data_IF_963109015701
#
_entry.id   IF_963109015701
#
_cell.length_a   1.000
_cell.length_b   1.000
_cell.length_c   1.000
_cell.angle_alpha   90.00
_cell.angle_beta   90.00
_cell.angle_gamma   90.00
#
_symmetry.space_group_name_H-M   'P 1'
#
loop_
_entity.id
_entity.type
_entity.pdbx_description
1 polymer ?
#
# COMPACT_ATOMS: atom_id res chain seq x y z
N UNK A 1 8.06 8.18 25.80
CA UNK A 1 7.17 7.51 25.79
C UNK A 1 7.60 6.11 24.91
N UNK A 2 8.35 6.39 23.83
CA UNK A 2 8.76 5.23 22.96
C UNK A 2 9.40 3.82 23.85
N UNK A 3 9.91 4.01 24.75
CA UNK A 3 10.68 3.13 25.52
C UNK A 3 9.69 2.83 26.41
N UNK A 4 8.67 3.00 27.36
CA UNK A 4 7.50 2.65 27.71
C UNK A 4 6.94 1.51 27.08
N UNK A 5 6.60 2.28 25.72
CA UNK A 5 5.13 1.18 25.13
C UNK A 5 6.20 -0.26 24.62
N UNK A 6 7.53 0.20 24.07
CA UNK A 6 8.44 -1.53 23.85
C UNK A 6 8.19 -2.28 25.27
N UNK A 7 8.58 -1.66 26.41
CA UNK A 7 8.92 -2.54 27.51
C UNK A 7 7.06 -3.39 27.77
N UNK A 8 6.21 -2.28 27.76
CA UNK A 8 4.75 -3.09 28.35
C UNK A 8 4.45 -3.83 26.97
N UNK A 9 4.54 -3.79 25.64
CA UNK A 9 4.94 -4.84 25.34
C UNK A 9 5.03 -6.21 24.65
N UNK A 10 6.38 -5.47 25.55
CA UNK A 10 7.19 -7.27 25.53
C UNK A 10 6.85 -8.27 27.04
N UNK A 11 6.23 -7.15 28.09
CA UNK A 11 5.45 -8.07 29.28
C UNK A 11 4.17 -8.71 28.71
N UNK A 12 3.02 -7.47 27.67
CA UNK A 12 2.06 -8.46 27.44
C UNK A 12 2.53 -9.70 26.37
N UNK A 13 3.33 -9.81 25.47
CA UNK A 13 4.11 -10.65 25.19
C UNK A 13 4.16 -12.13 25.73
N UNK A 14 5.09 -11.67 26.69
CA UNK A 14 5.55 -12.85 27.66
C UNK A 14 4.51 -13.20 28.35
N UNK A 15 3.57 -12.50 28.85
CA UNK A 15 2.29 -12.65 29.88
C UNK A 15 1.56 -13.41 29.20
N UNK A 16 1.17 -12.81 27.75
CA UNK A 16 0.13 -13.99 26.47
C UNK A 16 0.70 -15.24 26.46
N UNK A 17 2.00 -15.49 26.07
CA UNK A 17 2.92 -16.38 25.64
C UNK A 17 2.91 -17.76 27.07
N UNK A 18 3.12 -17.17 28.30
CA UNK A 18 2.96 -18.33 29.46
C UNK A 18 1.59 -18.32 29.56
N UNK A 19 0.74 -17.89 29.34
CA UNK A 19 -0.68 -17.94 29.88
C UNK A 19 -1.18 -19.28 28.65
N UNK A 20 -1.05 -18.95 27.52
CA UNK A 20 -1.23 -19.89 25.78
C UNK A 20 -0.61 -21.29 26.37
N UNK A 21 1.01 -21.28 26.71
CA UNK A 21 1.60 -22.60 26.56
C UNK A 21 1.16 -23.34 28.44
N UNK A 22 1.05 -22.56 29.07
CA UNK A 22 -0.21 -22.95 30.81
C UNK A 22 -1.53 -23.95 30.06
N UNK A 23 -1.85 -23.19 29.18
CA UNK A 23 -3.27 -23.29 28.62
C UNK A 23 -3.13 -24.46 28.23
N UNK A 24 -2.06 -24.56 26.82
CA UNK A 24 -1.76 -25.77 26.09
C UNK A 24 -0.86 -27.32 26.89
N UNK A 25 -0.26 -26.87 28.13
CA UNK A 25 0.01 -28.01 28.96
C UNK A 25 -0.88 -28.67 29.60
N UNK A 26 -2.09 -28.09 30.24
CA UNK A 26 -3.13 -28.48 31.33
C UNK A 26 -4.01 -28.86 29.99
N UNK A 27 -4.47 -28.49 28.70
CA UNK A 27 -5.12 -29.02 27.38
C UNK A 27 -4.75 -30.34 27.22
N UNK A 28 -3.07 -30.77 27.07
CA UNK A 28 -2.75 -32.27 26.74
C UNK A 28 -3.25 -33.01 27.96
N UNK A 29 -2.60 -32.16 29.69
CA UNK A 29 -2.57 -33.38 30.53
C UNK A 29 -4.39 -33.71 30.72
N UNK A 30 -5.34 -32.69 30.25
CA UNK A 30 -6.90 -33.32 30.82
C UNK A 30 -7.11 -33.93 29.45
N UNK A 31 -6.72 -34.13 28.27
CA UNK A 31 -7.30 -34.55 27.01
C UNK A 31 -6.46 -36.34 27.36
N UNK A 32 -5.33 -36.73 28.16
CA UNK A 32 -4.49 -37.96 27.77
C UNK A 32 -5.80 -38.32 28.73
N UNK A 33 -6.51 -38.03 30.19
CA UNK A 33 -7.59 -38.65 30.98
C UNK A 33 -8.73 -38.75 30.28
N UNK A 34 -9.42 -37.55 29.71
CA UNK A 34 -10.60 -37.71 28.76
C UNK A 34 -10.66 -39.09 27.85
N UNK A 35 -9.49 -39.31 27.19
CA UNK A 35 -9.22 -40.44 26.49
C UNK A 35 -9.86 -41.90 27.39
N UNK A 36 -9.72 -41.78 28.48
CA UNK A 36 -9.53 -42.92 29.31
C UNK A 36 -10.85 -43.28 30.08
N UNK A 37 -11.82 -42.47 29.98
CA UNK A 37 -12.86 -42.23 31.07
C UNK A 37 -14.56 -41.59 30.52
N UNK A 38 -14.24 -41.20 29.46
CA UNK A 38 -15.46 -40.04 29.14
C UNK A 38 -15.99 -39.14 29.51
N UNK A 39 -16.31 -38.28 29.11
CA UNK A 39 -16.38 -36.69 29.82
C UNK A 39 -17.88 -36.23 30.11
N UNK A 40 -18.46 -35.93 31.70
CA UNK A 40 -18.94 -35.28 32.23
C UNK A 40 -19.74 -33.85 31.75
N UNK A 41 -21.08 -33.83 31.68
CA UNK A 41 -21.16 -32.22 31.37
C UNK A 41 -20.88 -31.05 32.03
N UNK A 42 -20.30 -31.43 33.07
CA UNK A 42 -19.46 -30.25 34.13
C UNK A 42 -18.44 -30.50 34.02
N UNK A 43 -17.29 -30.97 33.61
CA UNK A 43 -16.06 -31.00 32.70
C UNK A 43 -16.07 -30.33 31.24
N UNK A 44 -17.38 -30.49 30.71
CA UNK A 44 -17.07 -29.99 29.28
C UNK A 44 -17.10 -28.45 29.32
N UNK A 45 -18.48 -28.11 30.33
CA UNK A 45 -17.96 -26.61 30.61
C UNK A 45 -16.92 -26.00 31.48
N UNK A 46 -16.35 -26.94 32.04
CA UNK A 46 -14.78 -26.24 32.60
C UNK A 46 -14.27 -25.84 31.07
N UNK A 47 -13.66 -26.89 29.84
CA UNK A 47 -13.14 -27.06 29.19
C UNK A 47 -13.57 -25.59 28.49
N UNK A 48 -14.77 -25.51 27.96
CA UNK A 48 -15.26 -24.68 27.21
C UNK A 48 -15.07 -22.80 28.43
N UNK A 49 -14.85 -23.46 29.55
CA UNK A 49 -14.20 -21.85 30.05
C UNK A 49 -13.08 -21.63 29.89
N UNK A 50 -11.77 -22.96 29.54
CA UNK A 50 -10.73 -23.08 29.40
C UNK A 50 -10.11 -22.15 28.08
N UNK A 51 -11.33 -22.90 27.27
CA UNK A 51 -11.00 -22.58 25.86
C UNK A 51 -11.22 -21.06 25.86
N UNK A 52 -12.02 -20.73 26.45
CA UNK A 52 -12.11 -19.05 26.53
C UNK A 52 -11.03 -18.42 27.05
N UNK A 53 -10.89 -18.89 28.26
CA UNK A 53 -9.18 -18.26 29.04
C UNK A 53 -7.89 -18.24 28.14
N UNK A 54 -7.84 -19.29 26.86
CA UNK A 54 -6.99 -19.61 26.29
C UNK A 54 -7.41 -18.56 24.97
N UNK A 55 -8.04 -18.49 24.16
CA UNK A 55 -8.57 -17.46 23.07
C UNK A 55 -8.36 -16.01 23.98
N UNK A 56 -8.81 -15.54 25.13
CA UNK A 56 -8.14 -14.18 25.75
C UNK A 56 -6.66 -14.25 26.10
N UNK A 57 -6.02 -15.16 26.31
CA UNK A 57 -4.41 -15.24 25.98
C UNK A 57 -3.91 -15.11 24.80
N UNK A 58 -4.46 -15.77 23.56
CA UNK A 58 -4.00 -15.56 22.23
C UNK A 58 -4.57 -13.98 21.72
N UNK A 59 -5.73 -13.29 22.51
CA UNK A 59 -6.09 -12.09 22.58
C UNK A 59 -4.78 -10.97 22.48
N UNK A 60 -4.39 -11.69 23.97
CA UNK A 60 -3.26 -10.84 24.68
C UNK A 60 -1.56 -10.85 23.79
N UNK A 61 -1.49 -11.69 23.39
CA UNK A 61 -0.70 -11.68 22.44
C UNK A 61 -0.74 -10.95 21.01
N UNK A 62 -1.80 -11.02 20.51
CA UNK A 62 -2.09 -10.72 19.08
C UNK A 62 -1.98 -8.88 19.91
N UNK A 63 -2.60 -8.18 20.98
CA UNK A 63 -2.58 -7.31 21.38
C UNK A 63 -1.26 -6.42 21.77
N UNK A 64 -0.33 -7.56 21.72
CA UNK A 64 0.96 -7.34 22.33
C UNK A 64 1.94 -6.88 21.17
N UNK A 65 1.92 -7.94 19.76
CA UNK A 65 2.30 -8.13 18.32
C UNK A 65 1.10 -6.65 18.19
N UNK A 66 -0.09 -6.17 18.02
CA UNK A 66 -0.44 -5.09 17.61
C UNK A 66 0.32 -3.97 18.34
N UNK A 67 0.59 -4.05 19.60
CA UNK A 67 1.02 -2.69 20.19
C UNK A 67 2.92 -2.46 19.82
N UNK A 68 3.77 -3.75 19.23
CA UNK A 68 4.53 -3.84 18.80
C UNK A 68 4.76 -3.80 17.34
N UNK A 69 3.75 -4.07 16.64
CA UNK A 69 3.64 -3.84 14.82
C UNK A 69 2.70 -2.74 14.60
N UNK A 70 1.86 -1.86 15.89
CA UNK A 70 1.33 -0.87 15.63
C UNK A 70 1.90 0.26 15.08
N UNK A 71 2.20 0.40 13.77
CA UNK A 71 2.17 1.35 12.91
C UNK A 71 1.08 0.74 12.01
N UNK A 72 -0.42 0.95 12.51
CA UNK A 72 -1.78 0.72 12.20
C UNK A 72 -1.70 2.54 12.45
N UNK A 73 -1.51 3.40 10.91
CA UNK A 73 -2.17 4.40 10.88
C UNK A 73 -3.64 4.65 11.84
N UNK A 74 -2.85 5.90 12.92
CA UNK A 74 -3.97 6.50 14.07
C UNK A 74 -5.13 7.23 12.36
N UNK A 75 -6.07 7.14 12.61
CA UNK A 75 -7.04 7.88 11.64
C UNK A 75 -6.38 9.11 12.37
N UNK A 76 -6.10 9.96 11.22
CA UNK A 76 -5.24 11.19 11.42
C UNK A 76 -6.84 12.42 11.99
N UNK A 77 -6.69 12.95 13.51
CA UNK A 77 -7.55 13.98 13.57
C UNK A 77 -7.50 15.20 12.97
N UNK A 78 -7.78 15.64 11.99
CA UNK A 78 -7.58 16.52 11.18
C UNK A 78 -8.07 17.69 12.18
N UNK A 79 -6.69 18.93 12.57
CA UNK A 79 -7.02 20.36 12.91
C UNK A 79 -6.34 21.10 12.16
N UNK A 80 -6.99 21.89 11.62
CA UNK A 80 -6.28 23.15 10.70
C UNK A 80 -4.85 23.13 9.68
N UNK A 81 -5.24 23.42 8.49
CA UNK A 81 -4.07 23.27 7.65
C UNK A 81 -3.57 25.11 7.83
N UNK A 82 -2.59 25.31 7.50
CA UNK A 82 -1.72 26.45 7.46
C UNK A 82 -1.37 26.18 5.84
N UNK A 83 -0.76 27.54 5.19
CA UNK A 83 -0.42 28.22 3.95
C UNK A 83 0.41 28.82 3.37
N UNK A 84 1.21 28.40 2.18
CA UNK A 84 2.37 29.37 1.88
C UNK A 84 3.20 29.00 0.12
N UNK A 85 3.31 30.91 -0.67
CA UNK A 85 3.09 30.53 -1.59
C UNK A 85 4.21 30.49 -2.95
N UNK A 86 3.78 29.90 -3.67
CA UNK A 86 4.55 29.92 -5.26
C UNK A 86 3.68 29.32 -6.61
N UNK A 87 3.75 29.94 -7.77
CA UNK A 87 3.22 29.89 -8.86
C UNK A 87 3.53 28.81 -10.37
N UNK A 88 3.04 28.45 -11.12
CA UNK A 88 3.10 28.28 -12.27
C UNK A 88 1.66 27.30 -13.29
N UNK A 89 1.59 27.61 -14.71
CA UNK A 89 1.02 27.48 -15.86
C UNK A 89 -0.20 26.23 -15.89
N UNK A 90 -1.35 26.33 -16.40
CA UNK A 90 -2.71 25.75 -16.62
C UNK A 90 -1.95 24.09 -17.89
N UNK A 91 -3.21 23.39 -17.79
CA UNK A 91 -3.92 22.72 -18.17
C UNK A 91 -5.26 21.89 -18.33
N UNK A 92 -5.91 22.04 -19.47
CA UNK A 92 -7.36 21.25 -19.79
C UNK A 92 -7.72 19.88 -19.30
N UNK A 93 -8.24 19.48 -18.78
CA UNK A 93 -8.90 17.86 -18.62
C UNK A 93 -10.08 17.32 -19.48
N UNK A 94 -9.83 16.26 -20.23
CA UNK A 94 -10.97 15.30 -20.92
C UNK A 94 -10.07 14.27 -20.93
N UNK A 95 -10.63 13.24 -20.03
CA UNK A 95 -11.37 11.24 -20.39
C UNK A 95 -11.90 10.83 -19.50
N UNK A 96 -12.57 10.00 -20.02
CA UNK A 96 -13.31 8.55 -19.40
C UNK A 96 -13.68 8.07 -18.22
N UNK A 97 -14.52 7.40 -17.72
CA UNK A 97 -14.53 6.71 -16.09
C UNK A 97 -14.01 5.61 -16.28
N UNK A 98 -13.19 5.02 -15.23
CA UNK A 98 -12.02 4.19 -15.51
C UNK A 98 -11.74 2.82 -15.71
N UNK A 99 -10.64 2.22 -16.73
CA UNK A 99 -10.53 0.80 -17.02
C UNK A 99 -10.28 0.72 -15.60
N UNK A 100 -10.02 -0.70 -15.23
CA UNK A 100 -9.72 -1.58 -14.11
C UNK A 100 -8.44 -1.14 -13.79
N UNK A 101 -8.03 -0.77 -12.45
CA UNK A 101 -6.92 -0.58 -11.91
C UNK A 101 -6.56 -1.27 -11.09
N UNK A 102 -5.25 -2.45 -11.58
CA UNK A 102 -5.06 -3.32 -10.63
C UNK A 102 -3.54 -3.90 -10.77
N UNK A 103 -2.84 -4.01 -9.48
CA UNK A 103 -1.35 -4.58 -9.88
C UNK A 103 -1.34 -5.49 -9.16
N UNK A 104 -0.22 -6.58 -9.30
CA UNK A 104 0.45 -7.92 -8.71
C UNK A 104 1.90 -7.82 -8.69
N UNK A 105 2.46 -7.94 -7.35
CA UNK A 105 3.89 -7.94 -7.38
C UNK A 105 4.77 -9.66 -8.03
N UNK A 106 5.10 -9.87 -8.83
CA UNK A 106 5.29 -10.87 -9.50
C UNK A 106 6.29 -11.61 -8.24
N UNK A 107 5.66 -12.86 -7.91
CA UNK A 107 6.34 -13.73 -6.73
C UNK A 107 7.41 -14.54 -7.31
N UNK A 108 6.43 -15.75 -7.99
CA UNK A 108 7.45 -16.54 -8.69
C UNK A 108 7.39 -16.54 -10.30
N UNK A 109 7.94 -17.02 -11.34
CA UNK A 109 8.21 -17.17 -12.58
C UNK A 109 8.38 -18.30 -13.18
N UNK A 110 7.28 -19.28 -14.02
CA UNK A 110 8.21 -20.77 -14.37
C UNK A 110 7.49 -20.54 -15.48
N UNK A 111 9.02 -20.93 -16.69
CA UNK A 111 9.12 -21.08 -18.07
C UNK A 111 8.30 -22.49 -17.96
N UNK A 112 7.29 -22.02 -19.55
CA UNK A 112 7.04 -23.08 -20.24
C UNK A 112 7.74 -23.60 -21.05
N UNK A 113 8.56 -24.19 -21.59
CA UNK A 113 9.69 -24.81 -22.49
C UNK A 113 8.91 -24.36 -24.16
N UNK A 114 8.91 -23.13 -24.59
CA UNK A 114 8.51 -23.30 -26.05
C UNK A 114 7.00 -22.50 -26.63
N UNK A 115 6.37 -22.25 -24.91
CA UNK A 115 4.84 -21.81 -24.94
C UNK A 115 4.98 -20.53 -24.49
N UNK A 116 6.16 -19.82 -23.07
CA UNK A 116 5.91 -18.73 -22.35
C UNK A 116 6.01 -18.93 -21.11
N UNK A 117 5.65 -18.08 -20.21
CA UNK A 117 5.85 -18.01 -18.66
C UNK A 117 4.66 -17.97 -17.88
N UNK A 118 4.54 -18.34 -16.93
CA UNK A 118 3.20 -18.20 -15.54
C UNK A 118 4.15 -17.53 -14.53
N UNK A 119 3.47 -16.14 -14.57
CA UNK A 119 3.46 -15.17 -13.76
C UNK A 119 2.65 -15.34 -12.38
N UNK A 120 3.07 -15.68 -11.04
CA UNK A 120 2.67 -15.66 -9.74
C UNK A 120 2.90 -14.66 -9.00
N UNK A 121 1.37 -14.44 -8.21
CA UNK A 121 1.48 -13.32 -6.79
C UNK A 121 -0.42 -12.87 -6.45
N UNK A 122 -0.37 -11.91 -6.12
CA UNK A 122 -1.43 -11.49 -5.28
C UNK A 122 -2.33 -10.23 -6.32
N UNK A 123 -3.07 -10.69 -6.88
CA UNK A 123 -3.85 -9.46 -7.38
C UNK A 123 -4.70 -8.07 -6.30
N UNK A 124 -4.15 -6.94 -6.41
CA UNK A 124 -4.47 -6.03 -5.72
C UNK A 124 -4.65 -4.68 -6.77
N UNK A 125 -6.06 -4.30 -5.96
CA UNK A 125 -6.69 -2.82 -6.74
C UNK A 125 -8.49 -3.25 -6.95
N UNK A 126 -7.58 -4.07 -8.34
CA UNK A 126 -9.33 -4.26 -8.80
C UNK A 126 -9.10 -5.91 -9.46
N UNK A 127 -10.04 -6.32 -10.61
CA UNK A 127 -10.35 -7.76 -11.01
C UNK A 127 -9.65 -7.37 -12.06
N UNK A 128 -8.52 -8.64 -12.41
CA UNK A 128 -7.87 -9.04 -13.18
C UNK A 128 -8.61 -10.62 -14.19
N UNK A 129 -8.54 -10.05 -15.46
CA UNK A 129 -8.82 -10.98 -16.13
C UNK A 129 -8.57 -11.08 -17.41
N UNK A 130 -8.48 -12.93 -18.05
CA UNK A 130 -8.04 -12.94 -18.98
C UNK A 130 -8.36 -12.45 -20.25
N UNK A 131 -6.93 -12.35 -20.85
CA UNK A 131 -7.37 -11.06 -22.57
C UNK A 131 -6.79 -9.70 -21.88
N UNK A 132 -6.73 -9.69 -20.65
CA UNK A 132 -6.46 -8.13 -20.57
C UNK A 132 -4.90 -8.21 -20.94
N UNK A 133 -4.83 -6.75 -21.56
CA UNK A 133 -3.12 -5.75 -21.58
C UNK A 133 -2.65 -5.77 -20.39
N UNK A 134 -1.56 -6.07 -20.00
CA UNK A 134 -0.98 -5.56 -18.71
C UNK A 134 0.74 -5.30 -19.45
N UNK A 135 1.23 -4.85 -18.27
CA UNK A 135 2.66 -4.02 -18.60
C UNK A 135 3.27 -4.64 -16.91
N UNK A 136 4.77 -5.59 -17.70
CA UNK A 136 6.00 -6.12 -16.99
C UNK A 136 6.27 -4.66 -16.24
N UNK A 137 6.83 -4.75 -15.18
CA UNK A 137 7.05 -3.21 -14.95
C UNK A 137 8.83 -3.66 -13.93
N UNK A 138 9.79 -3.78 -14.69
CA UNK A 138 10.87 -4.52 -13.93
C UNK A 138 11.19 -3.39 -13.38
N UNK A 139 12.90 -4.37 -12.34
CA UNK A 139 13.27 -3.80 -11.18
C UNK A 139 14.39 -2.39 -11.75
N UNK A 140 15.06 -3.25 -12.89
CA UNK A 140 16.05 -2.17 -13.95
C UNK A 140 15.28 -1.24 -14.82
N UNK A 141 14.10 -0.91 -14.55
CA UNK A 141 12.98 -0.29 -15.44
C UNK A 141 13.03 -0.64 -16.73
N UNK A 142 13.00 -2.05 -16.96
CA UNK A 142 12.21 -2.45 -18.12
C UNK A 142 11.03 -2.81 -18.43
N UNK A 143 10.05 -2.33 -19.58
CA UNK A 143 8.78 -2.63 -19.42
C UNK A 143 8.59 -2.92 -20.91
N UNK A 144 7.60 -4.22 -20.91
CA UNK A 144 7.02 -5.15 -21.65
C UNK A 144 5.63 -5.35 -21.76
N UNK A 145 4.68 -4.91 -22.34
CA UNK A 145 3.44 -4.98 -22.90
C UNK A 145 3.26 -6.89 -23.45
N UNK A 146 2.21 -7.41 -22.43
CA UNK A 146 1.98 -8.53 -22.67
C UNK A 146 0.18 -8.84 -22.48
N UNK A 147 0.08 -10.03 -22.92
CA UNK A 147 -1.65 -10.47 -22.70
C UNK A 147 -2.05 -11.53 -21.59
N UNK A 148 -2.44 -11.22 -20.77
CA UNK A 148 -2.81 -12.37 -20.05
C UNK A 148 -3.81 -13.26 -20.51
N UNK A 149 -3.18 -14.62 -21.01
CA UNK A 149 -3.63 -16.01 -21.62
C UNK A 149 -4.38 -16.62 -20.80
N UNK A 150 -4.05 -17.57 -19.91
CA UNK A 150 -4.50 -18.34 -18.99
C UNK A 150 -4.45 -17.76 -17.86
N UNK A 151 -5.29 -18.10 -16.76
CA UNK A 151 -5.51 -17.67 -15.32
C UNK A 151 -5.35 -19.11 -14.41
N UNK A 152 -5.14 -18.84 -13.35
CA UNK A 152 -5.20 -19.96 -12.18
C UNK A 152 -5.71 -19.29 -10.97
N UNK A 153 -6.18 -19.47 -10.28
CA UNK A 153 -6.58 -19.00 -9.23
C UNK A 153 -6.23 -19.84 -7.84
N UNK A 154 -5.24 -20.30 -6.64
CA UNK A 154 -5.00 -20.46 -5.22
C UNK A 154 -5.99 -20.18 -4.63
N UNK A 155 -6.88 -21.62 -4.30
CA UNK A 155 -7.93 -21.79 -2.80
C UNK A 155 -6.85 -22.68 -1.80
N UNK A 156 -6.02 -22.40 -1.25
CA UNK A 156 -5.28 -23.25 0.30
C UNK A 156 -4.33 -24.15 -1.35
N UNK A 157 -5.06 -25.33 -1.03
CA UNK A 157 -3.93 -26.17 -1.90
C UNK A 157 -4.22 -26.73 -3.04
N UNK A 158 -5.93 -26.06 -3.37
CA UNK A 158 -6.30 -26.64 -4.69
C UNK A 158 -5.71 -25.38 -5.50
N UNK A 159 -5.53 -25.39 -7.10
CA UNK A 159 -5.42 -24.98 -8.14
C UNK A 159 -6.41 -25.03 -9.08
N UNK A 160 -7.46 -23.95 -9.40
CA UNK A 160 -8.64 -24.07 -10.50
C UNK A 160 -7.91 -22.81 -11.62
N UNK A 161 -8.64 -23.37 -12.64
CA UNK A 161 -8.79 -22.26 -13.89
C UNK A 161 -9.73 -21.40 -13.43
N UNK A 162 -9.39 -20.22 -14.13
CA UNK A 162 -10.36 -18.73 -13.66
C UNK A 162 -10.43 -18.23 -14.98
N UNK A 163 -11.38 -17.45 -15.20
CA UNK A 163 -11.43 -16.03 -16.01
C UNK A 163 -11.21 -15.01 -15.82
N UNK A 164 -11.33 -14.68 -14.49
CA UNK A 164 -10.95 -13.44 -13.77
C UNK A 164 -10.42 -14.01 -12.48
N UNK A 165 -9.92 -12.88 -11.65
CA UNK A 165 -9.81 -12.96 -10.03
C UNK A 165 -9.39 -11.35 -9.96
N UNK A 166 -10.80 -11.24 -8.32
CA UNK A 166 -10.90 -10.63 -7.34
C UNK A 166 -9.47 -10.01 -6.76
N UNK A 167 -9.39 -8.39 -5.88
CA UNK A 167 -8.46 -8.29 -5.66
C UNK A 167 -8.28 -9.18 -4.04
N UNK A 168 -7.33 -9.40 -3.66
CA UNK A 168 -6.85 -10.03 -2.65
C UNK A 168 -7.00 -11.54 -3.13
N UNK A 169 -6.73 -12.23 -4.18
CA UNK A 169 -6.57 -13.51 -4.64
C UNK A 169 -5.33 -13.81 -4.67
N UNK A 170 -4.78 -14.71 -4.74
CA UNK A 170 -2.95 -15.54 -5.31
C UNK A 170 -3.81 -16.05 -6.60
N UNK A 171 -2.90 -15.56 -7.80
CA UNK A 171 -3.10 -16.30 -9.28
C UNK A 171 -1.65 -16.59 -9.68
N UNK A 172 -1.79 -17.20 -10.84
CA UNK A 172 -0.73 -18.05 -11.65
C UNK A 172 -1.38 -17.39 -12.99
N UNK A 173 -1.23 -16.30 -14.08
CA UNK A 173 -1.21 -16.31 -15.34
C UNK A 173 -0.54 -16.37 -16.26
N UNK A 174 -0.51 -16.90 -17.06
CA UNK A 174 0.18 -17.55 -18.24
C UNK A 174 0.14 -16.74 -19.41
N UNK A 175 1.52 -16.30 -19.74
CA UNK A 175 1.40 -15.30 -21.00
C UNK A 175 2.59 -16.03 -22.35
N UNK A 176 2.44 -15.85 -23.14
CA UNK A 176 3.08 -16.49 -24.95
C UNK A 176 4.17 -15.02 -25.05
N UNK A 177 3.76 -14.04 -24.62
CA UNK A 177 4.31 -13.16 -25.18
C UNK A 177 5.59 -12.67 -24.36
N UNK A 178 6.19 -13.28 -23.11
CA UNK A 178 7.49 -13.12 -22.25
C UNK A 178 7.71 -14.11 -22.20
N UNK A 179 8.83 -14.20 -21.22
CA UNK A 179 10.24 -14.88 -21.15
C UNK A 179 10.24 -15.06 -19.09
N UNK A 180 11.01 -15.86 -19.12
CA UNK A 180 11.47 -15.59 -17.46
C UNK A 180 12.80 -14.40 -17.47
N UNK A 181 12.97 -14.31 -18.46
CA UNK A 181 14.46 -13.06 -18.91
C UNK A 181 13.13 -11.46 -18.98
N UNK A 182 12.54 -11.61 -19.41
CA UNK A 182 11.44 -10.63 -18.87
C UNK A 182 11.32 -10.01 -17.43
N UNK A 183 11.07 -10.74 -16.84
CA UNK A 183 10.50 -10.79 -15.28
C UNK A 183 11.49 -10.60 -14.37
N UNK A 184 12.21 -9.62 -13.76
CA UNK A 184 12.90 -9.86 -12.45
C UNK A 184 12.26 -10.03 -11.43
N UNK A 185 12.79 -10.32 -9.96
CA UNK A 185 13.08 -10.22 -8.91
C UNK A 185 12.28 -8.75 -8.22
N UNK A 186 10.60 -8.64 -7.66
CA UNK A 186 10.07 -7.27 -7.83
C UNK A 186 10.12 -6.73 -8.89
N UNK A 187 9.71 -7.44 -10.05
CA UNK A 187 8.59 -6.97 -11.08
C UNK A 187 7.42 -6.59 -10.23
N UNK A 188 6.76 -5.33 -11.05
CA UNK A 188 5.56 -5.41 -10.91
C UNK A 188 4.47 -5.46 -12.43
N UNK A 189 3.40 -6.32 -12.47
CA UNK A 189 2.53 -6.41 -12.94
C UNK A 189 1.61 -5.40 -12.96
N UNK A 190 1.22 -4.59 -14.14
CA UNK A 190 0.00 -3.69 -13.82
C UNK A 190 -0.78 -3.39 -14.83
N UNK A 191 -1.91 -3.09 -14.62
CA UNK A 191 -3.35 -3.06 -16.10
C UNK A 191 -2.80 -1.63 -16.65
N UNK A 192 -2.02 -0.72 -16.02
CA UNK A 192 -1.67 0.36 -16.54
C UNK A 192 -0.37 0.75 -17.03
N UNK A 193 -0.28 1.37 -18.13
CA UNK A 193 0.93 1.67 -18.63
C UNK A 193 1.47 2.10 -17.51
N UNK A 194 2.84 2.39 -17.35
CA UNK A 194 4.37 3.46 -17.17
C UNK A 194 4.14 4.89 -17.93
N UNK A 195 3.54 5.59 -16.72
CA UNK A 195 3.99 7.05 -17.20
C UNK A 195 5.31 7.34 -18.12
N UNK A 196 4.64 7.63 -19.27
CA UNK A 196 5.87 8.20 -20.29
C UNK A 196 5.14 10.16 -20.26
N UNK A 197 6.28 10.38 -18.81
CA UNK A 197 6.13 11.71 -18.53
C UNK A 197 6.93 12.83 -20.05
N UNK A 198 6.12 12.97 -20.99
CA UNK A 198 6.43 14.31 -21.69
C UNK A 198 5.09 14.97 -22.00
N UNK A 199 3.91 14.89 -21.34
CA UNK A 199 2.96 15.59 -22.03
C UNK A 199 1.42 15.55 -20.90
N UNK A 200 0.13 16.08 -21.35
CA UNK A 200 -0.95 16.08 -20.31
C UNK A 200 -2.00 15.10 -20.13
N UNK A 201 -0.87 13.71 -19.87
CA UNK A 201 -1.25 12.33 -19.51
C UNK A 201 -1.84 12.41 -18.00
N UNK A 202 -2.48 11.65 -17.57
CA UNK A 202 -3.07 11.23 -16.22
C UNK A 202 -1.55 10.58 -15.70
N UNK A 203 -1.43 11.20 -14.27
CA UNK A 203 -0.23 10.72 -13.80
C UNK A 203 -0.41 9.29 -12.87
N UNK A 204 0.07 8.32 -13.29
CA UNK A 204 0.06 7.10 -12.46
C UNK A 204 1.42 6.67 -12.35
N UNK A 205 1.22 6.13 -10.69
CA UNK A 205 2.65 5.79 -10.42
C UNK A 205 2.38 3.83 -10.01
N UNK A 206 2.05 3.03 -11.49
CA UNK A 206 2.22 1.76 -11.65
C UNK A 206 2.81 0.77 -11.11
N UNK A 207 4.34 1.24 -11.29
CA UNK A 207 5.15 0.22 -10.11
C UNK A 207 5.56 0.46 -8.45
N UNK A 208 5.44 1.94 -8.67
CA UNK A 208 5.49 2.44 -7.18
C UNK A 208 4.17 1.74 -6.02
N UNK A 209 2.89 1.62 -6.31
CA UNK A 209 1.89 1.35 -6.40
C UNK A 209 1.88 -0.40 -5.85
N UNK A 210 1.97 -0.94 -6.88
CA UNK A 210 2.00 -2.80 -6.67
C UNK A 210 2.88 -2.47 -5.94
N UNK A 211 4.37 -2.45 -6.07
CA UNK A 211 5.62 -2.57 -4.68
C UNK A 211 4.47 -1.96 -2.93
N UNK A 212 3.94 -1.09 -3.30
CA UNK A 212 3.20 -0.50 -2.11
C UNK A 212 2.43 -1.81 -1.61
N UNK A 213 1.29 -2.20 -2.64
CA UNK A 213 0.04 -2.83 -2.59
C UNK A 213 0.81 -3.91 -2.33
N UNK A 214 1.93 -4.70 -2.81
CA UNK A 214 2.42 -5.83 -2.73
C UNK A 214 3.47 -6.42 -1.46
N UNK A 215 4.02 -5.33 -1.15
CA UNK A 215 4.87 -5.20 0.49
C UNK A 215 4.44 -6.16 1.64
N UNK A 216 3.77 -6.42 1.56
CA UNK A 216 2.99 -6.68 3.22
C UNK A 216 2.60 -8.33 2.86
N UNK A 217 2.29 -8.50 1.53
CA UNK A 217 2.06 -10.26 1.25
C UNK A 217 3.53 -11.13 0.59
N UNK A 218 4.53 -10.06 0.25
CA UNK A 218 5.35 -11.16 -0.25
C UNK A 218 6.29 -11.74 0.36
N UNK A 219 7.73 -12.37 -0.04
CA UNK A 219 8.53 -12.58 0.41
C UNK A 219 9.80 -12.39 -0.92
N UNK A 220 9.39 -11.37 -1.38
CA UNK A 220 10.53 -10.81 -2.05
C UNK A 220 11.43 -9.68 -1.53
N UNK A 221 12.72 -10.30 -1.94
CA UNK A 221 13.97 -9.73 -1.14
C UNK A 221 14.31 -8.36 -1.21
N UNK A 222 14.25 -7.47 0.13
CA UNK A 222 14.67 -6.01 -0.24
C UNK A 222 14.27 -5.15 -1.26
N UNK A 223 12.42 -5.70 -0.80
CA UNK A 223 11.31 -4.50 -1.23
C UNK A 223 11.67 -3.37 -0.88
N UNK A 224 12.24 -3.05 0.56
CA UNK A 224 12.24 -1.45 0.73
C UNK A 224 13.22 -0.75 -0.09
N UNK A 225 14.40 -1.57 -0.48
CA UNK A 225 14.99 -0.86 -1.24
C UNK A 225 14.69 -0.58 -2.86
N UNK A 226 13.94 -1.35 -3.32
CA UNK A 226 13.36 -1.58 -4.23
C UNK A 226 11.88 -0.60 -4.50
N UNK A 227 11.14 -0.14 -3.34
CA UNK A 227 10.54 0.98 -2.88
C UNK A 227 11.10 2.43 -3.06
N UNK A 228 12.23 2.28 -2.24
CA UNK A 228 13.43 3.34 -2.01
C UNK A 228 14.12 4.25 -3.62
N UNK A 229 14.57 2.61 -4.57
CA UNK A 229 14.88 3.34 -5.55
C UNK A 229 13.40 3.48 -6.96
N UNK A 230 12.56 3.11 -6.64
CA UNK A 230 11.41 3.82 -7.36
C UNK A 230 10.91 5.30 -7.45
N UNK A 231 11.03 5.29 -5.72
CA UNK A 231 10.38 6.84 -5.32
C UNK A 231 11.79 7.58 -5.58
N UNK A 232 13.09 7.60 -5.22
CA UNK A 232 14.22 8.67 -5.88
C UNK A 232 14.37 8.65 -7.86
N UNK A 233 13.80 7.37 -8.06
CA UNK A 233 14.65 7.49 -10.04
C UNK A 233 12.94 7.70 -10.74
N UNK A 234 12.04 7.57 -10.12
CA UNK A 234 10.80 7.39 -11.15
C UNK A 234 9.49 7.80 -10.82
N UNK A 235 9.58 8.07 -9.51
CA UNK A 235 7.68 8.53 -8.87
C UNK A 235 7.65 9.93 -9.12
N UNK A 236 6.65 10.21 -9.55
CA UNK A 236 6.02 11.57 -10.13
C UNK A 236 4.90 11.78 -9.32
N UNK A 237 4.59 12.59 -8.21
CA UNK A 237 3.21 12.54 -7.32
C UNK A 237 2.35 13.49 -7.85
N UNK A 238 1.02 13.72 -7.70
CA UNK A 238 0.22 14.64 -7.39
C UNK A 238 0.09 15.13 -5.68
N UNK A 239 0.68 16.68 -5.84
CA UNK A 239 0.95 17.26 -4.39
C UNK A 239 -0.13 18.55 -4.42
N UNK A 240 -1.19 18.36 -3.79
CA UNK A 240 -2.24 19.16 -3.87
C UNK A 240 -1.51 20.79 -3.45
N UNK A 241 -2.31 21.31 -4.28
CA UNK A 241 -2.22 22.92 -4.02
C UNK A 241 -3.50 24.11 -3.74
N UNK A 242 -3.44 24.38 -3.03
CA UNK A 242 -4.78 25.65 -3.32
C UNK A 242 -4.00 26.91 -3.75
N UNK A 243 -4.98 27.33 -4.55
CA UNK A 243 -4.24 28.80 -5.36
C UNK A 243 -4.95 30.25 -4.77
N UNK A 244 -4.46 31.22 -4.77
CA UNK A 244 -5.36 32.11 -4.49
C UNK A 244 -5.07 32.95 -5.93
N UNK A 245 -6.28 32.60 -6.64
CA UNK A 245 -6.89 33.67 -8.13
C UNK A 245 -7.77 34.14 -7.87
N UNK A 246 -7.28 35.48 -8.61
CA UNK A 246 -8.03 36.33 -8.64
C UNK A 246 -9.21 35.93 -9.31
N UNK A 247 -10.16 36.94 -9.50
CA UNK A 247 -11.69 36.56 -10.42
C UNK A 247 -10.94 36.42 -11.95
N UNK A 248 -10.06 37.18 -12.51
CA UNK A 248 -9.94 37.27 -13.76
C UNK A 248 -8.65 36.14 -14.47
N UNK A 249 -8.44 35.98 -12.98
CA UNK A 249 -7.25 34.42 -13.52
C UNK A 249 -8.10 33.09 -13.23
N UNK A 250 -9.41 33.46 -12.43
CA UNK A 250 -10.55 32.22 -12.55
C UNK A 250 -11.12 32.08 -13.78
N UNK A 251 -11.83 33.43 -14.44
CA UNK A 251 -12.70 32.87 -15.29
C UNK A 251 -11.56 32.95 -16.94
N UNK A 252 -10.45 33.16 -17.22
CA UNK A 252 -9.35 32.61 -17.94
C UNK A 252 -8.91 31.33 -17.68
N UNK A 253 -8.66 30.62 -16.40
CA UNK A 253 -8.25 29.20 -16.49
C UNK A 253 -6.76 29.65 -16.56
N UNK A 254 -6.31 30.90 -16.14
CA UNK A 254 -4.41 31.42 -16.34
C UNK A 254 -4.10 31.49 -14.78
N UNK A 255 -3.18 31.03 -14.44
CA UNK A 255 -2.39 30.92 -13.21
C UNK A 255 -1.35 32.10 -13.59
N UNK A 256 -1.40 33.60 -12.58
CA UNK A 256 -0.32 34.55 -13.07
C UNK A 256 0.77 33.92 -12.53
N UNK A 257 2.37 34.55 -13.02
CA UNK A 257 3.49 34.32 -12.25
C UNK A 257 3.60 35.30 -11.13
N UNK A 258 3.77 34.87 -10.02
CA UNK A 258 4.15 35.36 -8.59
C UNK A 258 2.51 35.08 -7.38
N UNK A 259 1.06 33.97 -8.67
CA UNK A 259 0.17 33.73 -7.58
C UNK A 259 0.53 32.86 -6.33
N UNK A 260 -0.14 32.34 -5.23
CA UNK A 260 0.00 31.92 -3.97
C UNK A 260 -0.57 30.62 -3.83
N UNK A 261 0.49 29.47 -4.08
CA UNK A 261 0.22 28.11 -3.95
C UNK A 261 0.30 28.32 -2.75
N UNK A 262 -0.36 27.02 -1.97
CA UNK A 262 -0.28 26.59 -0.22
C UNK A 262 -0.47 25.26 -0.52
N UNK A 263 0.21 24.61 0.60
CA UNK A 263 0.09 23.26 0.73
C UNK A 263 -0.86 22.51 1.57
N UNK A 264 -1.75 21.91 1.19
CA UNK A 264 -2.25 21.14 3.08
C UNK A 264 -1.42 19.89 3.47
N UNK A 265 -1.13 20.31 4.89
CA UNK A 265 -0.53 18.60 5.33
C UNK A 265 -1.56 17.99 6.15
N UNK A 266 -0.85 17.34 6.74
CA UNK A 266 -2.13 15.90 7.49
C UNK A 266 -1.02 16.05 8.93
N UNK A 267 -1.28 16.11 10.07
CA UNK A 267 -0.89 15.49 11.45
C UNK A 267 -1.08 14.14 11.79
N UNK A 268 -0.02 13.45 12.37
CA UNK A 268 -0.12 12.47 13.08
C UNK A 268 -0.68 12.81 14.26
N UNK A 269 -1.43 12.32 14.93
CA UNK A 269 -2.17 12.35 16.57
C UNK A 269 -0.87 12.97 17.72
N UNK A 270 0.56 12.71 17.10
CA UNK A 270 1.15 13.35 18.04
C UNK A 270 1.46 14.86 17.61
N UNK A 271 1.04 15.25 16.60
CA UNK A 271 0.98 16.73 16.29
C UNK A 271 2.21 16.46 15.01
N UNK A 272 3.60 16.01 14.71
CA UNK A 272 3.61 16.25 13.26
C UNK A 272 3.42 15.92 12.41
N UNK A 273 3.62 16.55 11.34
CA UNK A 273 3.05 17.41 10.05
C UNK A 273 3.55 16.52 9.17
N UNK A 274 2.90 15.98 8.29
CA UNK A 274 3.06 15.52 6.81
C UNK A 274 2.47 15.62 5.77
N UNK A 275 3.41 15.89 4.71
CA UNK A 275 2.95 16.15 3.24
C UNK A 275 2.36 14.97 2.39
N UNK A 276 1.02 15.13 1.94
CA UNK A 276 0.41 14.21 1.65
C UNK A 276 1.04 14.48 -0.08
N UNK A 277 1.12 13.44 -0.23
CA UNK A 277 1.43 12.95 -1.89
C UNK A 277 0.95 12.04 -2.88
N UNK A 278 0.56 11.75 -3.53
CA UNK A 278 -0.71 11.02 -4.42
C UNK A 278 0.29 10.22 -5.60
N UNK A 279 -0.49 8.73 -5.46
CA UNK A 279 0.58 8.24 -7.02
C UNK A 279 -0.71 8.12 -8.21
N UNK A 280 -2.23 8.62 -7.98
CA UNK A 280 -2.47 8.89 -8.94
C UNK A 280 -3.85 10.02 -8.55
N UNK A 281 -4.52 10.22 -9.65
CA UNK A 281 -6.09 10.83 -9.26
C UNK A 281 -7.26 10.31 -7.91
N UNK A 282 -7.75 8.89 -8.52
CA UNK A 282 -7.90 8.31 -7.64
C UNK A 282 -7.82 8.45 -5.96
N UNK A 283 -6.49 8.26 -5.74
CA UNK A 283 -6.05 8.37 -4.30
C UNK A 283 -6.18 10.65 -4.21
N UNK A 284 -6.37 10.71 -4.53
CA UNK A 284 -6.53 12.42 -4.52
C UNK A 284 -7.54 12.99 -4.49
N UNK A 285 -8.42 12.10 -4.98
CA UNK A 285 -10.17 12.20 -5.14
C UNK A 285 -10.59 11.82 -3.59
N UNK A 286 -9.62 11.14 -3.28
CA UNK A 286 -10.19 10.39 -1.77
C UNK A 286 -10.47 11.51 -0.95
N UNK A 287 -9.56 12.20 -1.14
CA UNK A 287 -9.26 13.37 -0.23
C UNK A 287 -10.34 14.41 -0.62
N UNK A 288 -10.57 14.59 -1.74
CA UNK A 288 -12.03 15.43 -2.38
C UNK A 288 -13.13 15.23 -1.06
N UNK A 289 -13.41 13.77 -1.38
CA UNK A 289 -15.09 13.36 -0.47
C UNK A 289 -14.70 13.67 0.81
N UNK A 290 -13.78 14.25 1.58
CA UNK A 290 -13.49 14.39 2.70
C UNK A 290 -13.52 15.77 3.28
N UNK A 291 -13.24 16.21 1.93
CA UNK A 291 -13.22 17.87 2.41
C UNK A 291 -14.05 19.07 1.29
N UNK A 292 -14.87 18.22 0.88
CA UNK A 292 -15.97 18.87 -0.08
C UNK A 292 -15.07 19.74 -1.82
N UNK A 293 -14.32 20.22 -1.87
CA UNK A 293 -13.59 20.78 -3.28
C UNK A 293 -12.66 19.67 -3.60
N UNK A 294 -12.62 19.98 -5.10
CA UNK A 294 -12.09 19.58 -6.32
C UNK A 294 -10.55 20.32 -6.10
N UNK A 295 -9.58 19.46 -5.49
CA UNK A 295 -8.47 19.86 -5.13
C UNK A 295 -7.72 20.22 -6.02
N UNK A 296 -6.97 21.39 -6.72
CA UNK A 296 -5.71 21.68 -7.50
C UNK A 296 -4.69 20.61 -7.32
N UNK A 297 -3.72 20.06 -7.96
CA UNK A 297 -2.60 19.24 -8.12
C UNK A 297 -1.13 19.96 -8.43
N UNK A 298 -0.45 19.54 -8.28
CA UNK A 298 0.87 20.36 -8.84
C UNK A 298 1.90 18.63 -9.21
N UNK A 299 2.30 18.45 -10.11
CA UNK A 299 3.31 17.59 -10.32
C UNK A 299 4.33 17.55 -9.75
N UNK A 300 5.51 16.52 -8.50
CA UNK A 300 6.53 17.01 -8.36
C UNK A 300 7.36 15.54 -8.09
N UNK A 301 8.43 15.61 -8.29
CA UNK A 301 9.00 14.66 -8.27
C UNK A 301 9.60 14.06 -6.89
N UNK A 302 10.40 13.31 -6.11
CA UNK A 302 10.58 12.95 -4.48
C UNK A 302 11.67 14.15 -4.21
N UNK A 303 12.47 14.59 -4.79
CA UNK A 303 13.49 16.06 -4.41
C UNK A 303 12.81 17.23 -4.48
N UNK A 304 11.87 17.17 -5.40
CA UNK A 304 10.71 18.35 -5.32
C UNK A 304 10.13 18.97 -4.08
N UNK A 305 9.39 17.41 -3.80
CA UNK A 305 8.65 17.29 -2.38
C UNK A 305 9.88 17.45 -1.31
N UNK A 306 10.78 16.91 -1.03
CA UNK A 306 12.00 17.22 -1.09
C UNK A 306 11.96 18.89 -0.24
N UNK A 307 12.41 19.28 -1.26
CA UNK A 307 12.84 20.63 -0.84
C UNK A 307 11.41 21.43 -0.86
N UNK A 308 9.94 21.50 -0.52
CA UNK A 308 9.33 22.10 -0.39
C UNK A 308 9.55 21.58 1.25
N UNK A 309 9.41 20.13 1.74
CA UNK A 309 9.51 19.61 3.20
C UNK A 309 10.81 20.70 3.89
N UNK A 310 11.63 20.80 3.47
CA UNK A 310 12.59 21.52 3.75
C UNK A 310 12.77 23.02 4.29
N UNK A 311 11.84 23.43 3.19
CA UNK A 311 11.54 24.99 3.57
C UNK A 311 10.32 25.30 4.80
N UNK A 312 9.39 24.31 5.06
CA UNK A 312 8.77 24.13 6.08
C UNK A 312 8.91 23.16 7.15
N UNK A 313 9.58 24.01 8.35
CA UNK A 313 9.93 23.50 9.50
C UNK A 313 8.61 22.90 10.26
N UNK A 314 7.45 22.86 10.46
CA UNK A 314 6.28 21.93 10.38
C UNK A 314 6.30 20.46 10.00
N UNK A 315 6.80 20.41 8.37
CA UNK A 315 6.80 19.20 7.69
C UNK A 315 7.69 18.15 8.34
N UNK A 316 7.71 17.32 9.09
CA UNK A 316 8.77 16.10 9.35
C UNK A 316 8.59 14.97 8.48
N UNK A 317 8.05 14.91 6.92
CA UNK A 317 8.14 14.04 6.36
C UNK A 317 6.98 14.55 5.21
N UNK A 318 6.58 13.17 4.68
CA UNK A 318 5.80 13.03 3.18
C UNK A 318 4.98 11.92 3.81
N UNK A 319 3.50 11.63 3.23
CA UNK A 319 3.06 10.44 3.23
C UNK A 319 2.47 9.93 1.83
N UNK A 320 2.65 9.00 1.53
CA UNK A 320 2.27 8.58 0.27
C UNK A 320 1.26 7.96 -0.02
N UNK A 321 0.11 8.46 -0.63
CA UNK A 321 -1.14 7.35 -0.33
C UNK A 321 -1.69 7.40 0.91
N UNK A 322 -2.45 8.66 1.16
CA UNK A 322 -2.68 8.50 2.54
C UNK A 322 -4.35 7.61 3.28
N UNK A 323 -4.88 7.09 2.15
CA UNK A 323 -6.45 6.92 1.99
C UNK A 323 -5.76 5.26 1.46
N UNK A 324 -5.19 4.55 0.90
CA UNK A 324 -5.01 2.89 0.71
C UNK A 324 -3.32 2.78 0.76
N UNK A 325 -2.73 2.26 -0.13
CA UNK A 325 -1.39 1.08 0.98
C UNK A 325 -0.36 2.02 1.06
N UNK A 326 -0.47 3.04 2.40
CA UNK A 326 0.12 4.45 2.26
C UNK A 326 2.06 3.87 2.76
N UNK A 327 2.90 5.02 2.81
CA UNK A 327 4.00 5.16 2.71
C UNK A 327 4.16 6.60 3.88
N UNK A 328 4.63 6.24 4.75
CA UNK A 328 4.96 7.36 5.55
C UNK A 328 6.86 7.85 5.44
N UNK A 329 7.04 8.67 5.47
CA UNK A 329 8.90 9.03 5.44
C UNK A 329 9.16 9.99 6.35
N UNK A 330 9.85 10.09 6.80
CA UNK A 330 10.43 11.33 7.35
C UNK A 330 11.95 11.68 6.70
N UNK A 331 11.86 12.87 7.59
CA UNK A 331 13.09 13.86 6.13
C UNK A 331 13.97 13.01 6.59
N UNK A 332 14.70 12.32 7.41
CA UNK A 332 15.93 12.10 7.18
C UNK A 332 16.07 10.70 6.01
N UNK A 333 14.71 10.03 6.12
CA UNK A 333 14.77 8.91 5.51
C UNK A 333 14.89 9.56 3.61
N UNK A 334 13.95 10.70 3.37
CA UNK A 334 13.82 11.45 2.24
C UNK A 334 15.30 11.98 1.90
N UNK A 335 16.09 12.13 2.71
CA UNK A 335 17.38 12.80 2.17
C UNK A 335 18.47 11.57 2.03
N UNK A 336 17.83 10.11 1.86
CA UNK A 336 18.71 9.40 1.67
C UNK A 336 18.13 8.63 0.89
N UNK A 337 17.20 9.38 -0.02
CA UNK A 337 16.69 8.43 -1.75
C UNK A 337 17.81 8.64 -2.57
#
# INVERSE_FOLDING_TARGET
MKVIKKICGGILILAGGAAALAGLLSVITEAVEIASVGMSWVELIVMLIFLLFTTAGGGMVFAGIRLIKGRRLVRVRHKKVKKEKETINTVEVRQEPPARRYTLLAEDIFSVHGEGCIITGIVKGDTMSVGDKVWILGADGSQKAVRAGKLKVFLGEEVKRAFSAVPGTRIGFWTKDASEEDVLPGSVISSVAPNVTAGNGPVENPRLKGLLAGRFDTDVLDIAELIRRELAGNAMFLVMAEFELTDAERARGIVQQNSVMEFPYLNTPDGEGYQPVFTDWNELKAWEREEGNVPSAVLMGAEEVLSLIKKNHVLHGLVVNPFTDNLIMDRDELEML
#
